data_IF_942293402908
#
_entry.id   IF_942293402908
#
_cell.length_a   1.000
_cell.length_b   1.000
_cell.length_c   1.000
_cell.angle_alpha   90.00
_cell.angle_beta   90.00
_cell.angle_gamma   90.00
#
_symmetry.space_group_name_H-M   'P 1'
#
loop_
_entity.id
_entity.type
_entity.pdbx_description
1 polymer ?
#
# COMPACT_ATOMS: atom_id res chain seq x y z
N UNK A 1 4.26 8.46 -24.40
CA UNK A 1 5.57 9.08 -25.31
C UNK A 1 6.62 8.78 -23.56
N UNK A 2 7.77 9.19 -23.73
CA UNK A 2 8.83 10.05 -23.18
C UNK A 2 8.78 10.75 -22.55
N UNK A 3 8.71 10.99 -20.92
CA UNK A 3 8.84 12.10 -19.99
C UNK A 3 9.77 12.61 -19.56
N UNK A 4 10.19 13.48 -19.53
CA UNK A 4 11.65 13.45 -18.53
C UNK A 4 11.07 14.09 -16.99
N UNK A 5 11.54 13.67 -16.25
CA UNK A 5 11.00 14.33 -14.66
C UNK A 5 12.07 14.52 -13.89
N UNK A 6 12.79 15.63 -12.63
CA UNK A 6 13.20 15.66 -12.10
C UNK A 6 12.66 15.07 -10.39
N UNK A 7 13.35 14.04 -10.02
CA UNK A 7 12.81 13.41 -8.79
C UNK A 7 14.15 13.22 -7.56
N UNK A 8 13.37 13.31 -6.23
CA UNK A 8 14.34 13.47 -5.19
C UNK A 8 13.79 11.76 -4.54
N UNK A 9 14.52 10.69 -4.88
CA UNK A 9 14.53 9.56 -4.08
C UNK A 9 14.56 9.37 -3.05
N UNK A 10 14.00 8.38 -2.52
CA UNK A 10 14.67 8.34 -0.43
C UNK A 10 14.51 6.94 -0.42
N UNK A 11 13.18 6.37 -1.11
CA UNK A 11 13.01 4.74 -0.48
C UNK A 11 12.97 3.61 -1.70
N UNK A 12 13.79 2.29 -1.46
CA UNK A 12 13.12 1.19 -2.31
C UNK A 12 12.15 0.50 -1.98
N UNK A 13 10.97 0.38 -2.84
CA UNK A 13 9.92 -0.80 -1.85
C UNK A 13 9.84 -2.21 -3.27
N UNK A 14 10.06 -3.45 -2.42
CA UNK A 14 9.04 -4.31 -3.68
C UNK A 14 7.64 -4.93 -2.61
N UNK A 15 7.23 -4.75 -3.93
CA UNK A 15 6.01 -4.81 -3.78
C UNK A 15 5.34 -6.53 -3.93
N UNK A 16 6.38 -7.44 -3.98
CA UNK A 16 6.12 -8.58 -4.53
C UNK A 16 5.78 -9.08 -5.98
N UNK A 17 5.90 -8.02 -6.42
CA UNK A 17 5.58 -8.28 -7.78
C UNK A 17 6.41 -7.41 -8.65
N UNK A 18 6.93 -6.16 -8.39
CA UNK A 18 8.11 -5.36 -9.30
C UNK A 18 8.50 -3.93 -8.09
N UNK A 19 9.70 -3.80 -8.39
CA UNK A 19 10.15 -2.69 -7.52
C UNK A 19 9.70 -1.37 -7.98
N UNK A 20 9.55 -0.33 -7.09
CA UNK A 20 9.28 0.76 -7.02
C UNK A 20 10.07 1.63 -6.11
N UNK A 21 10.39 2.90 -6.57
CA UNK A 21 11.13 4.05 -5.89
C UNK A 21 9.93 5.43 -5.94
N UNK A 22 10.16 5.53 -4.19
CA UNK A 22 9.25 6.48 -3.47
C UNK A 22 10.23 7.88 -3.84
N UNK A 23 9.81 8.83 -4.32
CA UNK A 23 10.41 9.65 -4.52
C UNK A 23 9.50 11.31 -4.45
N UNK A 24 10.20 12.22 -4.01
CA UNK A 24 8.93 13.34 -4.39
C UNK A 24 9.32 14.03 -6.14
N UNK A 25 8.19 14.21 -6.65
CA UNK A 25 8.21 14.77 -8.07
C UNK A 25 8.17 16.34 -8.10
N UNK A 26 9.03 16.68 -8.83
CA UNK A 26 9.17 18.50 -8.76
C UNK A 26 8.19 18.62 -10.12
N UNK A 27 7.64 17.89 -11.12
CA UNK A 27 6.81 18.26 -12.09
C UNK A 27 5.63 18.50 -11.43
N UNK A 28 5.03 17.68 -10.48
CA UNK A 28 3.49 17.51 -9.55
C UNK A 28 3.77 18.34 -8.58
N UNK A 29 4.81 18.53 -7.68
CA UNK A 29 4.75 18.94 -6.36
C UNK A 29 4.38 17.88 -5.48
N UNK A 30 4.27 16.82 -5.67
CA UNK A 30 4.05 16.07 -4.55
C UNK A 30 4.86 14.42 -4.19
N UNK A 31 4.86 13.37 -3.48
CA UNK A 31 5.43 12.24 -3.20
C UNK A 31 4.86 11.13 -4.07
N UNK A 32 5.29 10.94 -4.94
CA UNK A 32 5.32 9.32 -5.88
C UNK A 32 5.90 8.18 -5.99
N UNK A 33 5.38 7.33 -6.32
CA UNK A 33 5.53 6.40 -6.99
C UNK A 33 5.95 5.95 -8.13
N UNK A 34 7.60 5.69 -8.56
CA UNK A 34 8.04 4.96 -9.58
C UNK A 34 8.36 3.95 -9.97
N UNK A 35 8.23 2.81 -11.48
CA UNK A 35 7.89 2.03 -11.24
C UNK A 35 9.79 1.47 -11.67
N UNK A 36 10.78 0.70 -11.31
CA UNK A 36 11.62 0.97 -11.99
C UNK A 36 12.19 0.69 -12.80
N UNK A 37 11.76 -0.22 -13.33
CA UNK A 37 11.55 -0.99 -14.51
C UNK A 37 10.80 0.13 -16.21
N UNK A 38 10.71 1.41 -15.42
CA UNK A 38 9.88 2.13 -16.91
C UNK A 38 10.84 3.25 -16.62
N UNK A 39 11.89 3.56 -15.81
CA UNK A 39 12.91 4.34 -15.65
C UNK A 39 13.90 3.93 -17.00
N UNK A 40 14.10 4.85 -17.63
CA UNK A 40 15.48 4.99 -18.79
C UNK A 40 16.08 6.04 -18.37
N UNK A 41 17.12 5.68 -18.95
CA UNK A 41 18.32 7.00 -18.56
C UNK A 41 18.51 7.75 -17.47
N UNK A 42 18.54 7.23 -16.20
CA UNK A 42 18.52 7.93 -15.09
C UNK A 42 19.68 9.04 -15.37
N UNK A 43 19.53 10.05 -14.53
CA UNK A 43 21.09 11.26 -14.73
C UNK A 43 21.15 11.56 -13.46
N UNK A 44 21.92 11.67 -12.82
CA UNK A 44 22.14 12.25 -11.54
C UNK A 44 22.33 13.52 -11.55
N UNK A 45 21.59 14.64 -10.53
CA UNK A 45 21.62 15.87 -11.01
C UNK A 45 23.05 16.19 -9.64
N UNK A 46 23.50 17.39 -10.30
CA UNK A 46 24.11 18.35 -9.22
C UNK A 46 23.54 19.13 -7.92
N UNK A 47 22.00 18.82 -7.68
CA UNK A 47 21.70 19.39 -6.66
C UNK A 47 21.06 19.04 -5.49
N UNK A 48 21.15 19.48 -4.40
CA UNK A 48 20.73 18.93 -3.10
C UNK A 48 19.55 18.85 -3.25
N UNK A 49 18.71 17.89 -2.33
CA UNK A 49 17.39 18.26 -2.28
C UNK A 49 16.67 19.39 -1.22
N UNK A 50 15.55 19.54 -1.36
CA UNK A 50 14.87 20.74 -0.34
C UNK A 50 13.98 20.32 1.09
N UNK A 51 14.35 20.77 1.98
CA UNK A 51 13.65 20.32 2.69
C UNK A 51 12.25 19.66 3.03
N UNK A 52 11.36 20.64 1.84
CA UNK A 52 10.02 19.74 1.83
C UNK A 52 9.94 18.38 0.59
N UNK A 53 11.11 18.50 0.02
CA UNK A 53 11.15 17.06 -0.53
C UNK A 53 12.01 15.26 -0.14
N UNK A 54 12.20 16.14 1.20
CA UNK A 54 12.76 14.60 2.66
C UNK A 54 11.58 13.89 2.65
N UNK A 55 12.07 12.22 3.18
CA UNK A 55 11.05 11.53 2.84
C UNK A 55 10.34 12.09 4.65
N UNK A 56 10.76 12.49 5.59
CA UNK A 56 10.15 12.65 6.68
C UNK A 56 8.92 14.11 6.80
N UNK A 57 9.02 14.54 5.12
CA UNK A 57 7.49 14.96 4.63
C UNK A 57 6.51 14.54 4.50
N UNK A 58 6.69 13.26 3.81
CA UNK A 58 5.95 12.65 3.40
C UNK A 58 5.22 11.89 4.22
N UNK A 59 3.45 12.80 4.11
CA UNK A 59 2.94 11.74 5.19
C UNK A 59 1.99 10.44 5.11
N UNK A 60 2.27 10.21 3.77
CA UNK A 60 2.24 8.94 3.00
C UNK A 60 3.29 7.81 3.28
N UNK A 61 4.75 8.08 4.00
CA UNK A 61 5.59 7.17 3.96
C UNK A 61 5.81 7.17 5.65
N UNK A 62 5.69 8.41 6.38
CA UNK A 62 5.89 8.50 7.49
C UNK A 62 4.94 8.23 8.61
N UNK A 63 3.18 8.33 8.12
CA UNK A 63 2.21 7.73 8.42
C UNK A 63 2.20 5.93 8.79
N UNK A 64 2.37 5.12 10.10
CA UNK A 64 2.26 3.83 10.07
C UNK A 64 0.97 3.46 10.46
N UNK A 65 0.08 2.72 9.64
CA UNK A 65 -1.24 2.10 9.79
C UNK A 65 -1.59 0.98 10.59
N UNK A 66 -2.04 0.55 11.24
CA UNK A 66 -2.53 -0.78 11.84
C UNK A 66 -3.36 -1.22 11.10
N UNK A 67 -3.66 -2.75 10.34
CA UNK A 67 -4.05 -3.72 9.86
C UNK A 67 -4.46 -5.02 10.62
N UNK A 68 -5.83 -4.81 10.80
CA UNK A 68 -6.38 -6.48 11.59
C UNK A 68 -7.15 -7.21 10.53
N UNK A 69 -6.23 -8.06 10.36
CA UNK A 69 -6.50 -9.05 9.14
C UNK A 69 -7.35 -10.03 9.89
N UNK A 70 -8.42 -10.57 9.27
CA UNK A 70 -9.52 -11.73 9.94
C UNK A 70 -9.69 -12.80 9.06
N UNK A 71 -9.95 -13.92 9.05
CA UNK A 71 -10.31 -15.17 8.36
C UNK A 71 -11.61 -14.29 7.06
N UNK A 72 -11.77 -14.36 5.91
CA UNK A 72 -12.78 -13.86 5.01
C UNK A 72 -14.16 -14.48 5.68
N UNK A 73 -15.20 -13.26 6.39
CA UNK A 73 -16.23 -14.14 6.89
C UNK A 73 -16.84 -15.23 6.06
N UNK A 74 -17.37 -15.15 4.76
CA UNK A 74 -18.06 -15.94 4.27
C UNK A 74 -17.13 -17.73 4.25
N UNK A 75 -15.92 -17.62 4.53
CA UNK A 75 -15.39 -18.99 4.50
C UNK A 75 -16.01 -20.35 5.15
N UNK A 76 -15.95 -21.55 4.96
CA UNK A 76 -16.79 -22.17 5.87
C UNK A 76 -16.04 -23.02 7.04
N UNK A 77 -14.42 -22.93 6.70
CA UNK A 77 -13.94 -23.34 7.68
C UNK A 77 -12.56 -22.40 8.20
N UNK A 78 -13.09 -21.39 8.82
CA UNK A 78 -12.00 -20.15 9.02
C UNK A 78 -10.80 -20.93 9.99
N UNK A 79 -11.00 -21.63 10.64
CA UNK A 79 -9.64 -21.82 10.96
C UNK A 79 -8.40 -22.91 10.78
N UNK A 80 -8.94 -22.74 9.13
CA UNK A 80 -7.41 -23.49 8.73
C UNK A 80 -6.71 -22.33 7.97
N UNK A 81 -7.48 -20.80 8.03
CA UNK A 81 -6.76 -19.36 8.08
C UNK A 81 -5.91 -19.31 8.72
N UNK A 82 -6.86 -19.11 10.09
CA UNK A 82 -6.06 -19.08 11.20
C UNK A 82 -5.16 -19.87 11.09
N UNK A 83 -4.73 -20.71 10.88
CA UNK A 83 -3.99 -21.97 11.12
C UNK A 83 -2.50 -21.61 9.81
N UNK A 84 -2.80 -21.45 8.61
CA UNK A 84 -2.02 -21.31 7.73
C UNK A 84 -1.27 -19.76 8.00
N UNK A 85 -2.27 -18.65 8.12
CA UNK A 85 -1.17 -17.17 8.80
C UNK A 85 -0.82 -17.25 10.30
N UNK A 86 -0.57 -18.63 10.71
CA UNK A 86 0.02 -18.17 11.91
C UNK A 86 -0.87 -17.38 13.13
N UNK A 87 -2.16 -17.12 13.26
CA UNK A 87 -3.00 -16.20 14.06
C UNK A 87 -3.45 -16.79 15.47
N UNK A 88 -2.58 -16.10 16.16
CA UNK A 88 -2.90 -16.45 17.97
C UNK A 88 -4.23 -16.06 18.26
N UNK A 89 -5.11 -16.08 17.48
CA UNK A 89 -6.51 -15.66 18.21
C UNK A 89 -6.94 -15.35 17.06
N UNK A 90 -8.43 -14.78 16.67
CA UNK A 90 -8.59 -14.36 15.34
C UNK A 90 -8.70 -13.59 14.31
N UNK A 91 -7.28 -12.58 15.02
CA UNK A 91 -6.70 -11.87 13.75
C UNK A 91 -5.70 -11.72 13.66
N UNK A 92 -4.75 -10.80 12.82
CA UNK A 92 -3.48 -11.05 12.53
C UNK A 92 -3.60 -9.56 12.01
N UNK A 93 -2.48 -9.49 13.15
CA UNK A 93 -2.38 -7.42 13.41
C UNK A 93 -0.96 -7.11 12.38
N UNK A 94 -0.84 -6.09 11.73
CA UNK A 94 0.11 -5.69 10.77
C UNK A 94 0.09 -4.86 10.92
N UNK A 95 1.06 -4.01 10.85
CA UNK A 95 1.67 -2.64 10.54
C UNK A 95 2.34 -2.59 8.92
N UNK A 96 1.92 -0.94 8.75
CA UNK A 96 2.55 -0.71 7.08
C UNK A 96 2.37 0.60 7.15
N UNK A 97 3.28 1.53 6.57
CA UNK A 97 3.39 2.56 6.09
C UNK A 97 2.38 2.74 5.46
N UNK A 98 1.62 3.69 5.25
CA UNK A 98 0.32 4.42 4.45
C UNK A 98 0.73 3.65 2.88
N UNK A 99 2.07 4.65 2.67
CA UNK A 99 2.49 4.32 1.40
C UNK A 99 2.48 2.99 0.91
N UNK A 100 2.74 2.39 1.29
CA UNK A 100 2.62 0.82 0.83
C UNK A 100 1.91 -0.33 1.25
N UNK A 101 0.75 0.55 2.55
CA UNK A 101 -0.63 -0.28 2.79
C UNK A 101 -1.28 -1.21 1.52
N UNK A 102 -1.87 -0.06 0.70
CA UNK A 102 -2.14 -0.63 -0.69
C UNK A 102 -2.03 -2.05 -1.40
N UNK A 103 -0.76 -1.52 -1.57
CA UNK A 103 0.18 -2.84 -2.24
C UNK A 103 0.19 -3.98 -1.88
N UNK A 104 0.44 -4.02 -0.78
CA UNK A 104 0.50 -4.59 0.60
C UNK A 104 -1.23 -6.03 0.41
N UNK A 105 -2.27 -4.96 0.64
CA UNK A 105 -3.29 -5.78 0.64
C UNK A 105 -3.41 -6.27 -0.63
N UNK A 106 -3.56 -5.54 -1.75
CA UNK A 106 -3.45 -6.06 -3.18
C UNK A 106 -2.80 -7.54 -3.33
N UNK A 107 -1.60 -7.19 -2.84
CA UNK A 107 -0.98 -8.58 -3.19
C UNK A 107 -1.37 -9.99 -2.71
N UNK A 108 -1.53 -9.51 -1.18
CA UNK A 108 -1.98 -10.62 0.15
C UNK A 108 -3.68 -11.18 -0.44
N UNK A 109 -3.84 -10.49 -0.97
CA UNK A 109 -5.74 -11.02 -1.62
C UNK A 109 -6.62 -10.82 -0.53
N UNK A 110 -6.39 -9.46 0.29
CA UNK A 110 -7.48 -9.39 1.27
C UNK A 110 -8.54 -8.32 0.42
N UNK A 111 -9.70 -8.71 0.85
CA UNK A 111 -11.06 -8.41 0.56
C UNK A 111 -11.01 -6.72 1.60
N UNK A 112 -10.75 -5.55 1.12
CA UNK A 112 -11.23 -4.73 2.02
C UNK A 112 -12.49 -3.75 1.91
N UNK A 113 -13.36 -4.38 1.04
CA UNK A 113 -14.89 -4.52 1.13
C UNK A 113 -15.83 -3.95 2.01
N UNK A 114 -16.40 -3.06 2.65
CA UNK A 114 -17.25 -2.96 3.96
C UNK A 114 -17.99 -3.77 3.86
N UNK A 115 -18.16 -4.73 3.13
CA UNK A 115 -19.54 -5.88 3.44
C UNK A 115 -19.05 -7.09 2.99
N UNK A 116 -17.70 -7.35 3.01
CA UNK A 116 -17.04 -8.66 2.54
C UNK A 116 -17.62 -9.21 1.60
N UNK A 117 -17.62 -8.62 0.57
CA UNK A 117 -18.17 -9.15 -0.68
C UNK A 117 -17.80 -9.70 -1.88
N UNK A 118 -16.09 -9.63 -1.93
CA UNK A 118 -15.49 -10.43 -2.46
C UNK A 118 -15.22 -11.78 -1.89
N UNK A 119 -16.27 -12.84 -2.76
CA UNK A 119 -15.85 -14.09 -2.36
C UNK A 119 -14.64 -15.07 -3.31
N UNK A 120 -14.28 -14.11 -4.28
CA UNK A 120 -13.84 -15.55 -5.28
C UNK A 120 -12.42 -15.95 -4.97
N UNK A 121 -11.52 -16.51 -5.07
CA UNK A 121 -10.97 -18.07 -4.24
C UNK A 121 -10.08 -17.35 -3.90
N UNK A 122 -9.53 -16.34 -4.27
CA UNK A 122 -7.61 -15.99 -3.61
C UNK A 122 -8.37 -14.84 -2.14
N UNK A 123 -9.08 -14.61 -1.94
CA UNK A 123 -9.82 -13.51 -0.49
C UNK A 123 -10.28 -14.66 0.16
N UNK A 124 -9.20 -15.05 0.91
CA UNK A 124 -9.20 -15.99 2.14
C UNK A 124 -9.24 -14.83 3.72
N UNK A 125 -8.56 -13.58 3.28
CA UNK A 125 -8.58 -12.60 4.26
C UNK A 125 -9.29 -11.71 3.97
N UNK A 126 -10.15 -10.95 5.36
CA UNK A 126 -10.73 -10.00 5.33
C UNK A 126 -10.10 -8.95 6.20
N UNK A 127 -9.94 -7.40 5.86
CA UNK A 127 -9.59 -6.26 6.98
C UNK A 127 -10.98 -6.02 7.31
N UNK A 128 -10.80 -5.80 8.44
CA UNK A 128 -11.91 -5.96 9.67
C UNK A 128 -12.23 -4.43 10.05
N UNK A 129 -11.38 -3.72 9.67
CA UNK A 129 -11.74 -2.31 9.90
C UNK A 129 -11.08 -1.61 8.71
N UNK A 130 -12.26 -0.92 7.94
CA UNK A 130 -11.54 -0.35 6.51
C UNK A 130 -11.17 1.13 7.03
N UNK A 131 -11.78 1.69 8.38
CA UNK A 131 -11.50 2.86 8.56
C UNK A 131 -10.44 3.38 8.77
N UNK A 132 -9.38 2.39 8.81
CA UNK A 132 -7.88 2.60 9.26
C UNK A 132 -7.40 3.09 8.13
N UNK A 133 -7.77 3.10 6.40
CA UNK A 133 -7.44 3.55 5.37
C UNK A 133 -7.69 4.68 5.05
N UNK A 134 -8.59 5.37 6.04
CA UNK A 134 -8.91 6.67 5.52
C UNK A 134 -7.60 7.74 5.15
N UNK A 135 -7.46 8.50 4.12
CA UNK A 135 -6.58 9.33 3.49
C UNK A 135 -5.40 8.27 3.22
N UNK A 136 -5.51 7.03 3.25
CA UNK A 136 -4.13 6.18 2.94
C UNK A 136 -4.12 6.43 1.17
N UNK A 137 -3.64 6.94 0.30
CA UNK A 137 -3.50 7.14 -0.89
C UNK A 137 -3.57 6.21 -1.63
N UNK A 138 -2.28 4.71 -0.72
CA UNK A 138 -2.41 3.85 -1.79
C UNK A 138 -3.63 2.88 -1.92
N UNK A 139 -4.84 3.10 -0.41
CA UNK A 139 -5.80 2.67 -0.84
C UNK A 139 -6.31 2.47 -1.94
N UNK A 140 -6.28 3.21 -2.63
CA UNK A 140 -7.66 3.09 -4.10
C UNK A 140 -6.52 1.17 -4.93
N UNK A 141 -5.25 0.67 -4.21
CA UNK A 141 -5.10 -0.44 -4.80
C UNK A 141 -5.69 -1.74 -3.62
N UNK A 142 -6.05 -1.41 -2.64
CA UNK A 142 -6.64 -2.43 -2.04
C UNK A 142 -8.09 -2.92 -2.23
N UNK A 143 -8.11 -4.04 -2.60
CA UNK A 143 -9.63 -4.48 -3.20
C UNK A 143 -10.75 -4.52 -2.81
N UNK A 144 -11.82 -3.85 -3.25
CA UNK A 144 -13.12 -3.99 -2.95
C UNK A 144 -12.58 -2.46 -1.52
N UNK A 145 -11.65 -1.83 -1.53
CA UNK A 145 -11.97 -0.18 -0.45
C UNK A 145 -12.81 0.58 -1.30
N UNK A 146 -13.92 0.91 -0.89
CA UNK A 146 -14.44 2.09 -0.66
C UNK A 146 -14.48 3.43 0.29
N UNK A 147 -14.25 4.01 -0.14
CA UNK A 147 -13.76 5.54 0.67
C UNK A 147 -14.66 5.96 1.58
N UNK A 148 -15.48 6.36 2.71
CA UNK A 148 -15.96 6.82 2.86
C UNK A 148 -16.67 7.66 2.57
N UNK A 149 -18.09 8.45 2.28
CA UNK A 149 -18.49 9.68 1.48
C UNK A 149 -18.63 10.61 2.57
N UNK A 150 -18.03 11.68 1.86
CA UNK A 150 -17.88 12.67 3.17
C UNK A 150 -19.39 13.21 3.76
#
# INVERSE_FOLDING_TARGET
GKTQRVIVPFALVDTGLRWHVRAYDRKHGDFRDFVISRIEAPKLLDEAPQAHELAENDIQWTRIVELSLVPHPRLARPEIVRMDYGMSGDSLQLRSRAAVAGYMLQRWGVDCSPDHRLTDEPYRLWLADPLTLYGVESAALAPGYQPPQA
#
